data_IF_652787023461
#
_entry.id   IF_652787023461
#
_cell.length_a   1.000
_cell.length_b   1.000
_cell.length_c   1.000
_cell.angle_alpha   90.00
_cell.angle_beta   90.00
_cell.angle_gamma   90.00
#
_symmetry.space_group_name_H-M   'P 1'
#
loop_
_entity.id
_entity.type
_entity.pdbx_description
1 polymer ?
#
# COMPACT_ATOMS: atom_id res chain seq x y z
N UNK A 1 -7.92 13.95 -21.16
CA UNK A 1 -6.71 13.21 -20.63
C UNK A 1 -6.39 12.51 -21.08
N UNK A 2 -5.31 11.36 -21.53
CA UNK A 2 -5.33 10.02 -21.65
C UNK A 2 -3.97 9.63 -21.11
N UNK A 3 -4.10 8.42 -20.33
CA UNK A 3 -2.60 7.61 -20.21
C UNK A 3 -2.33 6.83 -20.74
N UNK A 4 -0.77 6.78 -21.20
CA UNK A 4 -0.56 6.30 -21.89
C UNK A 4 0.49 5.16 -21.73
N UNK A 5 0.26 3.97 -21.85
CA UNK A 5 1.71 2.77 -21.34
C UNK A 5 2.77 3.24 -21.91
N UNK A 6 3.96 3.37 -21.52
CA UNK A 6 5.40 3.70 -22.16
C UNK A 6 6.21 2.66 -21.68
N UNK A 7 6.24 1.63 -20.76
CA UNK A 7 6.90 0.08 -20.83
C UNK A 7 6.13 -0.53 -19.70
N UNK A 8 7.10 -1.82 -19.83
CA UNK A 8 5.60 -2.93 -18.86
C UNK A 8 6.98 -3.59 -18.78
N UNK A 9 7.63 -4.42 -17.34
CA UNK A 9 8.11 -5.00 -16.47
C UNK A 9 7.41 -6.59 -16.06
N UNK A 10 7.64 -7.49 -16.78
CA UNK A 10 7.06 -8.62 -16.79
C UNK A 10 7.38 -9.07 -14.91
N UNK A 11 6.64 -8.90 -13.80
CA UNK A 11 6.57 -8.80 -12.36
C UNK A 11 5.56 -10.25 -12.10
N UNK A 12 5.41 -11.44 -12.30
CA UNK A 12 4.40 -12.27 -11.63
C UNK A 12 3.95 -11.84 -10.12
N UNK A 13 2.38 -11.58 -10.44
CA UNK A 13 2.03 -11.03 -8.89
C UNK A 13 2.83 -10.08 -8.35
N UNK A 14 3.06 -8.84 -9.00
CA UNK A 14 3.25 -7.73 -8.49
C UNK A 14 2.67 -7.13 -7.69
N UNK A 15 2.01 -7.27 -6.23
CA UNK A 15 1.33 -7.00 -5.14
C UNK A 15 1.18 -5.44 -4.63
N UNK A 16 2.46 -5.05 -4.33
CA UNK A 16 2.97 -3.99 -3.83
C UNK A 16 4.37 -2.90 -4.79
N UNK A 17 3.77 -1.74 -4.44
CA UNK A 17 4.84 -0.76 -5.11
C UNK A 17 5.23 0.30 -3.91
N UNK A 18 6.15 0.52 -4.34
CA UNK A 18 7.30 1.25 -3.63
C UNK A 18 7.87 2.47 -4.23
N UNK A 19 8.22 3.16 -3.63
CA UNK A 19 9.14 4.65 -4.50
C UNK A 19 10.07 5.39 -3.85
N UNK A 20 11.72 5.10 -4.12
CA UNK A 20 12.52 6.22 -3.33
C UNK A 20 12.95 7.48 -4.57
N UNK A 21 13.42 7.67 -4.24
CA UNK A 21 14.51 9.07 -5.33
C UNK A 21 14.86 8.45 -6.38
N UNK A 22 15.33 7.00 -6.29
CA UNK A 22 16.31 6.43 -6.91
C UNK A 22 15.80 5.50 -8.10
N UNK A 23 15.01 4.84 -7.32
CA UNK A 23 14.15 2.84 -7.13
C UNK A 23 12.76 3.29 -7.08
N UNK A 24 12.87 2.09 -7.66
CA UNK A 24 10.94 1.47 -8.00
C UNK A 24 11.44 -0.13 -7.24
N UNK A 25 10.43 -0.05 -5.83
CA UNK A 25 10.33 -1.85 -5.62
C UNK A 25 9.03 -2.31 -5.44
N UNK A 26 9.14 -3.54 -6.59
CA UNK A 26 8.15 -4.46 -6.83
C UNK A 26 8.16 -5.25 -5.89
N UNK A 27 6.95 -5.88 -5.07
CA UNK A 27 6.95 -7.04 -4.33
C UNK A 27 6.01 -7.83 -4.53
N UNK A 28 6.75 -8.67 -4.89
CA UNK A 28 5.74 -10.42 -4.64
C UNK A 28 5.76 -10.70 -3.48
N UNK A 29 4.95 -12.23 -3.21
CA UNK A 29 4.59 -12.65 -2.50
C UNK A 29 6.31 -13.36 -1.61
N UNK A 30 7.10 -13.81 -2.73
CA UNK A 30 8.52 -13.98 -2.11
C UNK A 30 9.65 -13.36 -2.49
N UNK A 31 9.41 -12.38 -3.66
CA UNK A 31 10.33 -11.34 -3.94
C UNK A 31 10.17 -10.81 -4.27
N UNK A 32 11.23 -9.16 -4.32
CA UNK A 32 11.14 -8.09 -3.94
C UNK A 32 12.16 -7.66 -5.60
N UNK A 33 11.55 -7.29 -6.60
CA UNK A 33 12.46 -6.68 -7.42
C UNK A 33 12.46 -5.03 -6.78
N UNK A 34 13.89 -5.08 -7.28
CA UNK A 34 14.75 -3.79 -7.55
C UNK A 34 15.09 -2.95 -8.57
N UNK A 35 13.97 -1.77 -8.90
CA UNK A 35 14.10 -1.63 -10.31
C UNK A 35 14.29 0.15 -10.12
N UNK A 36 15.24 0.55 -11.45
CA UNK A 36 15.33 1.87 -11.79
C UNK A 36 13.97 2.74 -12.17
N UNK A 37 13.97 3.91 -12.41
CA UNK A 37 12.52 4.81 -12.44
C UNK A 37 12.41 4.65 -13.88
N UNK A 38 12.91 4.01 -14.70
CA UNK A 38 12.80 3.39 -16.17
C UNK A 38 12.24 2.00 -16.52
N UNK A 39 12.10 1.62 -14.85
CA UNK A 39 11.43 -0.73 -15.36
C UNK A 39 12.55 -1.10 -15.57
N UNK A 40 14.23 -0.66 -15.37
CA UNK A 40 15.14 -1.84 -15.94
C UNK A 40 15.67 -2.27 -14.53
N UNK A 41 15.68 -3.82 -14.43
CA UNK A 41 15.90 -4.48 -13.24
C UNK A 41 17.39 -4.14 -13.08
N UNK A 42 17.27 -3.56 -11.97
CA UNK A 42 18.86 -3.84 -11.18
C UNK A 42 18.91 -5.07 -10.40
N UNK A 43 18.12 -5.52 -9.79
CA UNK A 43 18.36 -6.92 -8.86
C UNK A 43 17.00 -7.55 -8.29
N UNK A 44 17.14 -8.65 -7.72
CA UNK A 44 15.55 -9.28 -7.34
C UNK A 44 16.24 -9.84 -5.91
N UNK A 45 15.70 -9.40 -4.94
CA UNK A 45 15.77 -10.08 -3.63
C UNK A 45 14.80 -11.44 -4.08
N UNK A 46 15.39 -12.48 -3.53
CA UNK A 46 14.71 -13.64 -3.34
C UNK A 46 14.72 -14.39 -1.79
N UNK A 47 13.77 -15.19 -1.56
CA UNK A 47 13.90 -16.10 -0.39
C UNK A 47 12.84 -15.52 0.63
N UNK A 48 12.23 -14.28 0.31
CA UNK A 48 11.32 -13.44 1.17
C UNK A 48 10.76 -14.61 1.74
N UNK A 49 9.75 -13.70 2.46
CA UNK A 49 8.29 -14.67 3.31
C UNK A 49 7.60 -13.24 2.84
N UNK A 50 6.04 -13.61 2.56
CA UNK A 50 5.30 -12.63 2.71
C UNK A 50 5.50 -11.41 2.43
N UNK A 51 5.87 -10.23 1.71
CA UNK A 51 6.01 -8.99 1.83
C UNK A 51 4.95 -8.15 1.55
N UNK A 52 4.61 -7.39 2.71
CA UNK A 52 3.56 -6.35 3.15
C UNK A 52 4.12 -4.68 2.55
N UNK A 53 5.33 -4.33 3.16
CA UNK A 53 5.77 -2.80 2.55
C UNK A 53 7.40 -2.94 2.32
N UNK A 54 7.81 -2.47 1.60
CA UNK A 54 9.05 -1.89 1.41
C UNK A 54 9.17 -0.55 1.68
N UNK A 55 10.65 -0.09 1.87
CA UNK A 55 11.11 1.64 1.95
C UNK A 55 12.30 1.53 2.01
N UNK A 56 12.86 2.52 1.41
CA UNK A 56 14.38 2.73 0.69
C UNK A 56 14.76 3.65 2.09
N UNK A 57 16.08 3.23 3.01
CA UNK A 57 16.46 4.36 3.85
C UNK A 57 16.58 5.79 3.41
N UNK A 58 16.58 6.89 3.65
CA UNK A 58 16.35 8.23 3.43
C UNK A 58 17.75 8.77 2.63
N UNK A 59 19.22 7.70 2.86
CA UNK A 59 20.61 8.02 2.08
C UNK A 59 20.33 7.13 1.07
N UNK A 60 19.07 6.06 0.67
CA UNK A 60 19.04 5.11 -0.59
C UNK A 60 20.54 4.24 -0.77
N UNK A 61 20.58 4.04 0.94
CA UNK A 61 21.82 2.97 1.17
C UNK A 61 21.11 1.58 1.16
N UNK A 62 20.16 1.48 2.31
CA UNK A 62 19.13 0.16 2.74
C UNK A 62 17.95 0.04 2.16
N UNK A 63 17.35 -1.15 1.64
CA UNK A 63 16.03 -1.03 2.03
C UNK A 63 15.41 -1.97 3.12
N UNK A 64 14.41 -1.65 3.41
CA UNK A 64 13.66 -2.40 4.41
C UNK A 64 12.65 -3.40 3.77
N UNK A 65 11.84 -4.61 3.91
CA UNK A 65 11.36 -5.43 3.83
C UNK A 65 10.71 -5.77 4.90
N UNK A 66 9.25 -5.18 4.65
CA UNK A 66 8.47 -5.91 6.07
C UNK A 66 7.78 -7.37 5.77
N UNK A 67 7.71 -8.23 5.89
CA UNK A 67 7.17 -9.49 5.92
C UNK A 67 5.78 -10.01 6.75
N UNK A 68 5.10 -10.78 6.24
CA UNK A 68 4.04 -11.37 6.90
C UNK A 68 5.04 -12.72 7.99
N UNK A 69 4.38 -12.63 9.53
CA UNK A 69 5.20 -13.05 10.67
C UNK A 69 5.78 -12.24 11.16
N UNK A 70 6.63 -12.97 11.67
CA UNK A 70 7.71 -11.86 12.54
C UNK A 70 8.86 -11.73 12.00
N UNK A 71 9.35 -10.92 11.17
CA UNK A 71 9.99 -11.29 10.59
C UNK A 71 10.43 -9.93 10.09
N UNK A 72 11.47 -9.17 9.88
CA UNK A 72 11.88 -8.31 8.17
C UNK A 72 13.25 -8.31 7.86
N UNK A 73 13.57 -7.58 7.14
CA UNK A 73 14.49 -7.95 6.17
C UNK A 73 15.49 -6.53 6.20
N UNK A 74 16.88 -6.26 6.17
CA UNK A 74 17.45 -5.30 5.30
C UNK A 74 18.49 -5.26 4.57
N UNK A 75 18.06 -4.66 3.29
CA UNK A 75 19.18 -5.53 2.02
C UNK A 75 20.13 -4.08 1.66
N UNK A 76 21.03 -4.32 2.00
CA UNK A 76 22.27 -3.51 1.61
C UNK A 76 21.80 -2.93 -0.38
N UNK A 77 21.85 -1.60 -0.34
CA UNK A 77 21.46 -1.55 -2.05
C UNK A 77 22.63 -1.66 -2.83
N UNK A 78 24.14 -1.61 -2.05
CA UNK A 78 25.32 -1.60 -3.11
C UNK A 78 25.71 -3.10 -3.05
N UNK A 79 25.81 -4.30 -2.20
CA UNK A 79 25.76 -5.30 -2.20
C UNK A 79 24.80 -6.39 -2.64
N UNK A 80 23.51 -6.16 -1.99
CA UNK A 80 22.43 -6.71 -2.25
C UNK A 80 22.50 -7.93 -1.20
N UNK A 81 23.30 -7.61 -0.40
CA UNK A 81 23.02 -8.58 0.59
C UNK A 81 22.18 -8.71 1.87
N UNK A 82 21.27 -9.52 1.91
CA UNK A 82 19.86 -9.35 2.82
C UNK A 82 20.34 -10.14 4.21
N UNK A 83 20.16 -9.15 5.30
CA UNK A 83 19.75 -9.47 6.56
C UNK A 83 18.33 -9.32 7.05
N UNK A 84 18.74 -10.66 7.70
CA UNK A 84 17.21 -11.34 8.66
C UNK A 84 16.82 -11.02 9.95
N UNK A 85 15.45 -10.03 10.35
CA UNK A 85 15.70 -9.95 11.65
C UNK A 85 14.06 -10.54 12.15
N UNK A 86 14.42 -11.24 13.34
CA UNK A 86 13.11 -11.82 13.77
C UNK A 86 12.78 -10.94 14.89
N UNK A 87 11.16 -10.72 14.55
CA UNK A 87 10.83 -9.88 15.72
C UNK A 87 11.29 -10.10 17.01
N UNK A 88 11.54 -10.05 17.93
CA UNK A 88 11.60 -10.57 19.62
C UNK A 88 10.02 -9.98 20.42
N UNK A 89 9.17 -10.56 20.49
CA UNK A 89 7.75 -10.30 21.11
C UNK A 89 7.46 -11.83 22.20
N UNK A 90 6.77 -11.64 22.77
CA UNK A 90 5.70 -12.49 23.87
C UNK A 90 5.25 -13.45 23.15
N UNK A 91 4.64 -13.29 22.14
CA UNK A 91 3.74 -14.07 21.65
C UNK A 91 3.77 -14.64 19.99
N UNK A 92 3.30 -15.20 19.64
CA UNK A 92 3.56 -15.29 17.95
C UNK A 92 2.63 -13.81 17.19
N UNK A 93 3.64 -13.26 16.77
CA UNK A 93 3.31 -11.66 16.16
C UNK A 93 3.07 -11.84 14.08
N UNK A 94 1.72 -10.80 13.98
CA UNK A 94 2.34 -10.57 12.39
C UNK A 94 2.62 -9.34 12.39
N UNK A 95 3.12 -9.26 11.57
CA UNK A 95 3.83 -7.63 11.15
C UNK A 95 2.99 -7.27 10.15
N UNK A 96 1.47 -6.51 10.48
CA UNK A 96 0.79 -6.42 9.42
C UNK A 96 0.72 -4.83 9.16
N UNK A 97 1.31 -4.04 8.83
CA UNK A 97 1.28 -2.79 8.59
C UNK A 97 2.82 -2.17 7.70
N UNK A 98 2.65 -0.85 7.06
CA UNK A 98 3.83 -0.20 6.91
C UNK A 98 4.51 0.33 7.93
N UNK A 99 5.96 -0.11 7.75
CA UNK A 99 6.95 0.75 8.83
C UNK A 99 7.35 1.53 8.00
N UNK A 100 8.29 2.67 8.74
CA UNK A 100 9.12 3.33 7.63
C UNK A 100 10.54 3.79 8.63
N UNK A 101 11.46 4.08 8.05
CA UNK A 101 12.53 4.40 8.77
C UNK A 101 12.42 6.00 9.06
N UNK A 102 13.03 6.23 10.18
CA UNK A 102 13.56 7.57 10.90
C UNK A 102 14.11 8.46 9.71
N UNK A 103 14.06 9.71 9.85
CA UNK A 103 14.39 10.76 8.70
C UNK A 103 15.98 10.65 8.59
N UNK A 104 16.69 10.17 9.57
CA UNK A 104 18.35 10.33 9.83
C UNK A 104 18.46 9.15 9.86
N UNK A 105 17.86 8.09 9.64
CA UNK A 105 18.19 6.56 8.50
C UNK A 105 18.60 5.54 10.47
N UNK A 106 18.93 6.33 11.31
CA UNK A 106 19.31 5.30 12.32
C UNK A 106 18.55 4.29 13.02
N UNK A 107 17.09 4.71 12.71
CA UNK A 107 15.89 3.60 13.37
C UNK A 107 14.83 3.37 12.20
N UNK A 108 14.42 2.00 12.14
CA UNK A 108 13.24 1.91 11.51
C UNK A 108 12.36 1.80 12.76
N UNK A 109 10.79 2.22 12.70
CA UNK A 109 9.40 1.92 13.18
C UNK A 109 8.61 1.24 12.26
N UNK A 110 8.09 -0.21 13.41
CA UNK A 110 7.23 -1.06 12.30
C UNK A 110 6.41 -1.10 13.85
N UNK A 111 4.85 -1.04 13.09
CA UNK A 111 3.99 -1.53 13.84
C UNK A 111 4.08 -3.25 14.16
N UNK A 112 3.62 -3.63 15.40
CA UNK A 112 4.13 -5.01 16.04
C UNK A 112 2.55 -5.21 16.57
N UNK A 113 2.02 -6.09 15.90
CA UNK A 113 0.53 -7.05 16.39
C UNK A 113 1.03 -8.09 17.49
N UNK A 114 -0.15 -7.88 18.55
CA UNK A 114 -0.20 -8.89 19.43
C UNK A 114 -0.95 -9.83 18.88
N UNK A 115 -0.81 -10.85 18.66
CA UNK A 115 -1.42 -12.31 18.09
C UNK A 115 -3.03 -12.77 19.21
N UNK A 116 -2.93 -12.59 20.18
CA UNK A 116 -3.81 -13.45 21.14
C UNK A 116 -4.96 -12.48 21.09
N UNK A 117 -5.78 -12.75 20.25
CA UNK A 117 -7.51 -11.82 19.92
C UNK A 117 -7.29 -10.56 19.92
N UNK A 118 -7.38 -10.22 18.47
CA UNK A 118 -7.62 -8.85 18.35
C UNK A 118 -6.65 -7.66 19.15
N UNK A 119 -6.04 -7.91 19.93
CA UNK A 119 -5.69 -6.57 21.02
C UNK A 119 -4.98 -5.76 20.01
N UNK A 120 -5.08 -4.77 20.08
CA UNK A 120 -3.67 -2.94 19.95
C UNK A 120 -2.68 -3.99 19.55
N UNK A 121 -2.02 -3.31 18.81
CA UNK A 121 -0.70 -3.16 18.26
C UNK A 121 0.02 -2.17 19.34
N UNK A 122 1.85 -2.72 19.26
CA UNK A 122 3.07 -1.48 19.72
C UNK A 122 3.63 -1.03 18.53
N UNK A 123 3.97 0.54 18.40
CA UNK A 123 5.09 0.55 17.57
C UNK A 123 6.59 0.76 18.14
N UNK A 124 7.10 -0.31 17.40
CA UNK A 124 8.17 -0.51 17.77
C UNK A 124 9.70 0.42 17.18
N UNK A 125 10.27 1.11 17.95
CA UNK A 125 11.52 1.20 17.00
C UNK A 125 12.55 0.73 17.18
N UNK A 126 13.46 -0.37 16.71
CA UNK A 126 14.81 -0.17 16.65
C UNK A 126 15.85 0.80 16.15
N UNK A 127 16.83 0.63 16.87
CA UNK A 127 17.83 0.65 16.23
C UNK A 127 18.67 -0.08 15.35
N UNK A 128 19.28 0.66 14.03
CA UNK A 128 19.82 0.07 12.84
C UNK A 128 21.38 -0.97 13.16
N UNK A 129 21.89 0.59 13.96
CA UNK A 129 23.33 -0.32 14.27
C UNK A 129 22.88 -1.66 15.11
N UNK A 130 22.06 -2.06 16.13
CA UNK A 130 22.00 -3.02 16.81
C UNK A 130 20.31 -3.62 17.25
N UNK A 131 19.44 -4.48 16.35
CA UNK A 131 18.21 -4.87 16.43
C UNK A 131 17.82 -5.66 17.31
N UNK A 132 18.51 -5.86 18.65
CA UNK A 132 18.61 -6.70 19.75
C UNK A 132 17.84 -5.06 20.83
N UNK A 133 18.39 -3.27 20.19
CA UNK A 133 18.08 -2.82 20.73
C UNK A 133 16.54 -2.06 20.31
N UNK A 134 15.25 -2.37 21.29
CA UNK A 134 14.42 -1.46 21.06
C UNK A 134 13.67 -0.79 21.55
N UNK A 135 12.54 -0.03 21.56
CA UNK A 135 11.45 0.69 22.21
C UNK A 135 10.51 0.60 22.11
N UNK A 136 9.18 -0.06 22.56
CA UNK A 136 8.17 0.40 22.27
C UNK A 136 7.06 1.46 22.63
N UNK A 137 6.29 1.73 22.10
CA UNK A 137 5.01 2.73 21.98
C UNK A 137 4.33 2.95 21.69
N UNK A 138 3.67 3.69 21.67
CA UNK A 138 1.63 3.37 21.85
C UNK A 138 1.17 1.93 22.09
N UNK A 139 1.75 1.38 23.51
CA UNK A 139 1.24 -0.13 23.64
C UNK A 139 -0.15 -0.11 24.41
N UNK A 140 -0.28 -1.44 23.17
CA UNK A 140 -1.90 -1.66 23.67
C UNK A 140 -3.28 -0.52 23.95
N UNK A 141 -2.74 0.51 22.75
CA UNK A 141 -3.86 1.86 22.62
C UNK A 141 -4.31 1.12 21.38
N UNK A 142 -3.73 0.87 20.31
CA UNK A 142 -4.44 1.21 18.82
C UNK A 142 -3.65 -0.03 18.03
N UNK A 143 -4.87 -0.24 17.12
CA UNK A 143 -4.46 -1.48 16.11
C UNK A 143 -3.56 -0.70 15.50
N UNK A 144 -2.57 -0.37 15.15
CA UNK A 144 -1.85 0.46 14.39
C UNK A 144 -1.64 0.04 12.86
N UNK A 145 -2.21 0.78 11.72
CA UNK A 145 -1.75 -0.13 10.09
C UNK A 145 -0.94 0.39 9.43
N UNK A 146 -0.18 1.56 9.90
CA UNK A 146 1.31 1.78 8.95
C UNK A 146 1.46 2.94 9.78
N UNK A 147 2.78 3.53 9.52
CA UNK A 147 3.30 4.38 9.72
C UNK A 147 4.30 5.06 8.44
N UNK A 148 4.30 6.28 8.33
CA UNK A 148 5.18 7.23 7.29
C UNK A 148 5.54 8.53 7.32
N UNK A 149 6.60 8.93 6.79
CA UNK A 149 6.89 10.03 7.18
C UNK A 149 6.19 11.43 6.05
N UNK A 150 5.84 12.18 6.38
CA UNK A 150 4.95 13.24 5.68
C UNK A 150 5.97 14.52 5.39
N UNK A 151 7.11 15.08 6.45
CA UNK A 151 7.88 15.98 6.34
C UNK A 151 9.08 16.25 6.48
N UNK A 152 9.66 17.49 6.07
CA UNK A 152 11.10 17.47 6.72
C UNK A 152 11.38 17.65 8.17
N UNK A 153 10.23 18.25 8.88
CA UNK A 153 9.95 18.49 10.13
C UNK A 153 10.33 16.91 11.24
N UNK A 154 10.63 16.14 10.45
CA UNK A 154 10.79 14.77 11.40
C UNK A 154 9.20 14.40 11.96
N UNK A 155 8.20 14.50 11.43
CA UNK A 155 6.86 14.31 11.62
C UNK A 155 6.31 13.30 11.00
N UNK A 156 6.18 12.19 12.14
CA UNK A 156 5.70 11.04 11.12
C UNK A 156 3.91 10.63 11.53
N UNK A 157 3.26 10.21 10.25
CA UNK A 157 1.73 9.92 10.28
C UNK A 157 1.49 8.97 10.15
N UNK A 158 0.39 8.66 11.51
CA UNK A 158 -0.27 6.90 11.48
C UNK A 158 -1.45 7.09 11.33
N UNK A 159 -2.10 5.63 11.01
CA UNK A 159 -3.28 5.88 11.22
C UNK A 159 -3.43 4.35 12.19
N UNK A 160 -5.12 4.67 12.92
CA UNK A 160 -4.81 3.31 13.91
C UNK A 160 -6.32 3.70 14.32
N UNK A 161 -6.79 2.42 14.61
CA UNK A 161 -8.12 2.34 15.71
C UNK A 161 -8.22 1.87 17.08
N UNK A 162 -8.82 2.13 17.76
CA UNK A 162 -9.32 1.87 19.27
C UNK A 162 -9.92 0.78 19.10
N UNK A 163 -9.73 -0.20 19.42
CA UNK A 163 -11.17 -1.35 19.52
C UNK A 163 -12.14 -1.52 20.70
N UNK A 164 -11.24 -0.93 21.70
CA UNK A 164 -11.82 -0.40 23.08
C UNK A 164 -13.22 0.15 23.03
N UNK A 165 -13.08 1.06 21.69
CA UNK A 165 -14.16 2.31 21.56
C UNK A 165 -14.52 2.19 20.32
N UNK A 166 -14.95 0.87 20.18
CA UNK A 166 -16.05 0.74 19.12
C UNK A 166 -15.51 0.74 17.19
N UNK A 167 -13.96 0.39 17.51
CA UNK A 167 -13.05 0.72 16.38
C UNK A 167 -12.90 2.02 16.08
N UNK A 168 -12.81 3.30 16.27
CA UNK A 168 -12.75 4.30 16.55
C UNK A 168 -11.63 4.85 15.52
N UNK A 169 -11.33 5.33 14.70
CA UNK A 169 -10.35 5.79 14.21
C UNK A 169 -9.82 6.86 14.35
N UNK A 170 -8.29 6.50 14.50
CA UNK A 170 -7.40 8.30 14.47
C UNK A 170 -6.23 8.60 14.27
N UNK A 171 -6.01 9.25 13.65
CA UNK A 171 -5.02 10.17 12.88
C UNK A 171 -4.13 10.42 14.13
N UNK A 172 -2.84 9.97 14.06
CA UNK A 172 -2.03 10.40 15.06
C UNK A 172 -0.57 11.03 14.06
N UNK A 173 -0.23 12.08 14.67
CA UNK A 173 0.98 12.51 14.29
C UNK A 173 2.36 12.41 15.37
N UNK A 174 3.08 12.27 15.16
CA UNK A 174 4.07 11.60 15.92
C UNK A 174 5.47 12.48 15.31
N UNK A 175 6.10 13.33 16.21
CA UNK A 175 7.70 14.55 15.94
C UNK A 175 8.87 13.88 16.98
N UNK A 176 9.05 12.49 16.94
CA UNK A 176 10.02 11.80 17.77
C UNK A 176 9.76 12.02 18.69
N UNK A 177 8.97 12.71 19.93
CA UNK A 177 8.86 12.63 21.01
C UNK A 177 7.54 12.78 21.58
N UNK A 178 6.38 13.49 20.94
CA UNK A 178 5.49 13.29 21.30
C UNK A 178 3.90 12.96 20.19
N UNK A 179 3.09 12.49 20.60
CA UNK A 179 2.25 12.03 20.29
C UNK A 179 0.84 12.75 20.10
N UNK A 180 0.28 12.84 18.91
CA UNK A 180 -0.85 14.25 19.17
C UNK A 180 -2.14 12.99 18.16
N UNK A 181 -3.12 12.85 18.67
CA UNK A 181 -4.40 11.80 18.61
C UNK A 181 -5.65 12.72 17.93
N UNK A 182 -5.75 12.48 17.06
CA UNK A 182 -7.03 13.06 16.83
C UNK A 182 -7.78 12.11 16.21
N UNK A 183 -9.49 12.18 17.15
CA UNK A 183 -10.36 10.99 16.82
C UNK A 183 -10.64 11.25 15.24
N UNK A 184 -11.45 10.61 14.59
CA UNK A 184 -12.30 11.08 13.30
C UNK A 184 -13.62 11.33 13.63
N UNK A 185 -14.53 12.21 13.04
CA UNK A 185 -15.69 12.59 13.43
C UNK A 185 -17.06 11.20 13.32
N UNK A 186 -16.35 10.94 12.17
CA UNK A 186 -17.05 9.75 11.33
C UNK A 186 -16.27 7.92 11.30
N UNK A 187 -16.82 6.79 12.18
CA UNK A 187 -15.98 5.71 11.30
C UNK A 187 -16.02 5.53 10.14
N UNK A 188 -14.49 5.86 9.64
CA UNK A 188 -14.30 4.93 8.69
C UNK A 188 -14.18 3.41 8.67
N UNK A 189 -15.04 2.68 8.18
CA UNK A 189 -14.31 1.49 7.57
C UNK A 189 -13.59 1.55 6.57
N UNK A 190 -12.00 1.87 7.52
CA UNK A 190 -10.64 1.62 6.61
C UNK A 190 -10.63 0.20 6.45
N UNK A 191 -11.06 -0.40 5.50
CA UNK A 191 -9.94 -1.88 5.08
C UNK A 191 -8.55 -1.97 5.21
N UNK A 192 -8.19 -0.64 4.31
CA UNK A 192 -6.49 -0.35 4.62
C UNK A 192 -6.12 1.01 4.55
N UNK A 193 -5.39 1.70 5.13
CA UNK A 193 -5.03 2.93 5.28
C UNK A 193 -4.02 3.28 4.27
N UNK A 194 -4.36 3.68 3.50
CA UNK A 194 -3.91 4.44 2.38
C UNK A 194 -4.47 5.77 2.73
N UNK A 195 -3.91 6.55 3.19
CA UNK A 195 -4.37 7.48 3.89
C UNK A 195 -2.93 8.70 3.39
N UNK A 196 -3.50 10.05 2.79
CA UNK A 196 -2.49 10.58 1.94
C UNK A 196 -2.36 11.92 3.20
N UNK A 197 -1.43 12.65 3.34
CA UNK A 197 -1.41 13.69 4.27
C UNK A 197 -0.88 14.88 3.34
N UNK A 198 -1.47 15.74 2.60
CA UNK A 198 -1.70 17.16 2.77
C UNK A 198 -1.33 18.43 3.88
N UNK A 199 0.26 18.58 3.78
CA UNK A 199 0.19 19.24 5.40
C UNK A 199 0.24 20.99 4.30
N UNK A 200 0.41 21.07 3.39
CA UNK A 200 0.15 22.51 2.98
C UNK A 200 -1.34 22.96 2.98
N UNK A 201 -1.94 21.95 2.60
CA UNK A 201 -3.48 22.46 2.54
C UNK A 201 -4.02 22.25 3.82
N UNK A 202 -3.34 21.27 5.14
CA UNK A 202 -3.70 20.48 5.98
C UNK A 202 -4.95 19.33 6.27
N UNK A 203 -5.04 19.15 4.85
CA UNK A 203 -5.97 18.01 4.83
C UNK A 203 -5.39 16.20 5.04
N UNK A 204 -5.99 15.40 5.09
CA UNK A 204 -6.23 13.82 5.30
C UNK A 204 -6.93 13.61 4.15
N UNK A 205 -6.74 12.98 2.97
CA UNK A 205 -7.67 12.08 2.19
C UNK A 205 -7.57 10.30 2.94
N UNK A 206 -8.36 10.13 3.13
CA UNK A 206 -8.32 8.59 3.53
C UNK A 206 -9.49 7.81 2.39
N UNK A 207 -8.98 6.94 2.28
CA UNK A 207 -9.13 5.45 0.86
C UNK A 207 -10.76 4.95 1.82
N UNK A 208 -11.63 4.83 1.02
CA UNK A 208 -12.96 3.93 1.97
C UNK A 208 -13.37 3.55 0.44
N UNK A 209 -14.13 2.15 0.58
CA UNK A 209 -15.11 1.37 -0.72
C UNK A 209 -16.19 1.99 -1.36
N UNK A 210 -16.79 3.36 -0.63
CA UNK A 210 -17.52 4.12 -1.22
C UNK A 210 -16.69 5.54 -2.00
N UNK A 211 -15.43 5.63 -1.86
CA UNK A 211 -14.80 7.21 -2.31
C UNK A 211 -13.76 7.32 -1.55
N UNK A 212 -13.20 8.82 -1.64
CA UNK A 212 -12.36 9.41 -0.91
C UNK A 212 -13.19 10.29 0.04
N UNK A 213 -13.01 10.11 1.60
CA UNK A 213 -13.12 10.85 2.65
C UNK A 213 -11.88 11.73 3.01
N UNK A 214 -12.41 13.00 2.52
CA UNK A 214 -11.50 14.02 3.46
C UNK A 214 -11.43 15.10 4.59
N UNK A 215 -10.63 14.98 5.46
CA UNK A 215 -10.90 15.31 7.04
C UNK A 215 -9.62 16.09 7.05
N UNK A 216 -9.47 17.03 7.79
CA UNK A 216 -8.54 18.00 8.46
C UNK A 216 -7.36 17.14 9.53
N UNK A 217 -6.44 18.08 9.26
CA UNK A 217 -5.05 17.09 10.31
C UNK A 217 -5.63 16.62 11.69
N UNK A 218 -6.70 17.50 12.09
CA UNK A 218 -7.48 17.24 13.09
C UNK A 218 -8.63 16.05 13.92
N UNK A 219 -8.89 15.58 12.32
CA UNK A 219 -10.01 14.48 12.19
C UNK A 219 -11.69 14.84 11.94
N UNK A 220 -11.48 16.37 11.51
CA UNK A 220 -12.94 16.72 11.03
C UNK A 220 -12.98 16.84 9.61
N UNK A 221 -14.17 16.08 9.65
CA UNK A 221 -14.91 16.11 8.26
C UNK A 221 -14.98 16.79 7.30
N UNK A 222 -14.11 17.16 6.05
CA UNK A 222 -14.39 18.35 4.94
C UNK A 222 -15.23 18.25 4.08
N UNK A 223 -15.30 16.66 3.01
CA UNK A 223 -16.34 15.99 1.90
C UNK A 223 -16.32 14.75 1.88
N UNK A 224 -16.86 14.35 1.28
CA UNK A 224 -16.89 13.11 0.82
C UNK A 224 -16.94 13.34 -1.23
N UNK A 225 -15.63 13.01 -1.35
CA UNK A 225 -15.64 12.82 -3.12
C UNK A 225 -15.95 11.42 -3.54
N UNK A 226 -17.48 11.24 -3.74
CA UNK A 226 -18.29 10.21 -3.97
C UNK A 226 -17.47 9.41 -5.45
N UNK A 227 -16.86 8.60 -5.37
CA UNK A 227 -16.57 7.34 -6.43
C UNK A 227 -18.06 7.26 -7.22
N UNK A 228 -17.85 7.75 -8.42
CA UNK A 228 -18.58 6.47 -9.29
C UNK A 228 -18.89 4.95 -8.77
N UNK A 229 -19.45 4.67 -8.23
CA UNK A 229 -19.52 3.14 -8.03
C UNK A 229 -19.35 2.39 -8.66
N UNK A 230 -17.97 1.49 -8.55
CA UNK A 230 -17.46 0.71 -9.77
C UNK A 230 -18.80 -0.13 -10.73
N UNK A 231 -19.35 0.00 -11.91
CA UNK A 231 -20.49 -1.32 -12.15
C UNK A 231 -19.91 -1.82 -11.30
N UNK A 232 -20.88 -2.89 -11.22
CA UNK A 232 -21.00 -4.24 -10.49
C UNK A 232 -20.35 -5.09 -12.13
N UNK A 233 -18.90 -5.34 -11.76
CA UNK A 233 -18.35 -6.21 -12.81
C UNK A 233 -18.54 -7.79 -12.71
N UNK A 234 -19.40 -8.05 -13.77
CA UNK A 234 -19.60 -9.30 -14.03
C UNK A 234 -18.20 -9.66 -14.64
N UNK A 235 -18.18 -10.41 -13.60
CA UNK A 235 -16.78 -11.37 -13.65
C UNK A 235 -17.21 -13.02 -14.35
N UNK A 236 -16.14 -13.20 -15.24
CA UNK A 236 -16.47 -14.75 -15.54
C UNK A 236 -15.90 -15.45 -14.19
N UNK A 237 -16.77 -16.79 -13.47
CA UNK A 237 -16.43 -17.73 -12.80
C UNK A 237 -14.80 -17.99 -12.74
N UNK A 238 -14.20 -18.01 -14.12
CA UNK A 238 -13.08 -18.41 -15.05
C UNK A 238 -11.79 -17.55 -14.49
N UNK A 239 -12.40 -16.03 -14.72
CA UNK A 239 -11.09 -15.05 -14.55
C UNK A 239 -11.04 -14.59 -13.01
N UNK A 240 -12.23 -15.01 -12.67
CA UNK A 240 -12.34 -14.29 -10.81
C UNK A 240 -10.92 -15.40 -10.28
N UNK A 241 -10.78 -16.54 -10.60
CA UNK A 241 -10.24 -17.38 -10.10
C UNK A 241 -8.99 -18.17 -10.86
N UNK A 242 -8.51 -17.24 -12.15
CA UNK A 242 -7.92 -17.28 -12.98
C UNK A 242 -6.22 -17.53 -12.13
N UNK A 243 -5.90 -16.60 -11.36
CA UNK A 243 -5.13 -15.63 -10.07
C UNK A 243 -4.63 -17.66 -9.53
N UNK A 244 -5.25 -18.30 -9.00
CA UNK A 244 -4.97 -19.37 -8.48
C UNK A 244 -4.07 -20.57 -9.07
N UNK A 245 -4.28 -20.21 -10.56
CA UNK A 245 -3.88 -21.47 -11.52
C UNK A 245 -2.66 -21.03 -12.24
N UNK A 246 -1.82 -20.52 -11.63
CA UNK A 246 -0.18 -19.71 -11.37
C UNK A 246 0.18 -20.09 -13.34
N UNK A 247 -0.54 -19.58 -13.68
CA UNK A 247 -0.07 -19.75 -15.17
C UNK A 247 -0.15 -21.18 -15.82
N UNK A 248 -0.13 -22.30 -15.30
CA UNK A 248 -0.77 -23.44 -15.46
C UNK A 248 -2.31 -23.55 -16.35
N UNK A 249 -1.61 -23.62 -17.65
CA UNK A 249 -2.99 -23.78 -18.98
C UNK A 249 -3.99 -24.71 -18.14
N UNK A 250 -3.43 -26.30 -18.06
CA UNK A 250 -4.59 -27.29 -18.43
C UNK A 250 -5.16 -26.79 -16.77
N UNK A 251 -4.90 -26.75 -15.45
CA UNK A 251 -5.41 -26.01 -14.35
C UNK A 251 -7.08 -24.75 -15.22
N UNK A 252 -6.13 -24.13 -15.73
CA UNK A 252 -6.90 -23.42 -16.17
C UNK A 252 -8.28 -23.48 -16.55
N UNK A 253 -7.96 -24.35 -17.97
CA UNK A 253 -8.57 -24.54 -19.03
C UNK A 253 -9.91 -25.82 -17.84
N UNK A 254 -9.53 -26.71 -16.85
CA UNK A 254 -10.64 -26.96 -16.11
C UNK A 254 -11.38 -26.00 -15.41
N UNK A 255 -10.72 -24.88 -14.24
CA UNK A 255 -11.01 -24.36 -13.89
C UNK A 255 -12.44 -24.27 -14.79
N UNK A 256 -12.30 -23.37 -15.88
CA UNK A 256 -13.30 -22.96 -16.91
C UNK A 256 -14.75 -24.12 -17.42
N UNK A 257 -14.08 -25.12 -17.65
CA UNK A 257 -14.88 -26.58 -17.97
C UNK A 257 -16.01 -26.71 -16.37
N UNK A 258 -15.27 -26.78 -15.36
CA UNK A 258 -15.76 -26.74 -14.21
C UNK A 258 -16.84 -25.91 -13.71
N UNK A 259 -16.39 -24.57 -14.33
CA UNK A 259 -17.55 -23.12 -13.94
C UNK A 259 -18.56 -23.57 -14.61
N UNK A 260 -18.32 -23.88 -15.89
CA UNK A 260 -19.75 -23.35 -17.08
C UNK A 260 -20.07 -24.55 -16.39
N UNK A 261 -19.92 -25.84 -16.08
CA UNK A 261 -20.48 -27.73 -15.72
C UNK A 261 -21.52 -26.60 -14.65
N UNK A 262 -20.89 -25.82 -13.98
CA UNK A 262 -21.76 -25.36 -12.50
C UNK A 262 -22.82 -24.26 -12.74
N UNK A 263 -22.96 -23.80 -14.03
CA UNK A 263 -23.97 -22.62 -14.36
C UNK A 263 -22.60 -21.21 -13.83
N UNK A 264 -22.33 -21.36 -13.35
CA UNK A 264 -20.79 -20.00 -13.01
C UNK A 264 -20.10 -19.43 -14.00
N UNK A 265 -20.92 -19.28 -14.92
CA UNK A 265 -20.16 -18.41 -15.89
C UNK A 265 -20.27 -17.01 -16.01
N UNK A 266 -20.90 -16.31 -15.12
CA UNK A 266 -21.04 -15.02 -14.63
C UNK A 266 -21.05 -14.75 -13.24
N UNK A 267 -20.06 -14.11 -12.09
CA UNK A 267 -20.03 -13.39 -11.14
C UNK A 267 -20.51 -12.12 -11.25
N UNK A 268 -21.53 -11.56 -10.81
CA UNK A 268 -21.90 -9.80 -10.19
C UNK A 268 -20.62 -9.69 -8.67
N UNK A 269 -19.81 -9.45 -9.11
CA UNK A 269 -19.01 -9.07 -7.55
C UNK A 269 -18.74 -7.74 -7.60
N UNK A 270 -18.69 -6.95 -7.11
CA UNK A 270 -18.35 -5.78 -6.40
C UNK A 270 -16.53 -5.27 -6.97
N UNK A 271 -16.29 -4.24 -7.38
CA UNK A 271 -15.40 -3.76 -7.91
C UNK A 271 -14.87 -3.36 -6.68
N UNK A 272 -13.59 -3.76 -6.00
CA UNK A 272 -13.11 -3.15 -4.37
C UNK A 272 -11.97 -2.07 -5.46
N UNK A 273 -11.88 -1.07 -4.48
CA UNK A 273 -11.02 0.03 -4.47
C UNK A 273 -9.82 -0.52 -4.04
N UNK A 274 -8.46 -1.07 -4.51
CA UNK A 274 -7.43 -1.37 -4.15
C UNK A 274 -6.45 -0.37 -3.59
N UNK A 275 -6.11 0.74 -4.08
CA UNK A 275 -5.61 1.75 -3.76
C UNK A 275 -6.58 3.25 -4.32
N UNK A 276 -5.99 4.30 -3.53
CA UNK A 276 -6.22 5.69 -4.16
C UNK A 276 -5.19 6.85 -3.24
N UNK A 277 -4.91 8.10 -4.26
CA UNK A 277 -3.77 8.60 -3.94
C UNK A 277 -4.19 10.41 -4.39
N UNK A 278 -4.10 11.08 -3.75
CA UNK A 278 -3.93 12.25 -4.64
C UNK A 278 -2.84 12.77 -5.56
N UNK A 279 -2.95 13.11 -6.60
CA UNK A 279 -1.78 13.17 -7.35
C UNK A 279 -0.97 14.51 -6.46
N UNK A 280 0.56 14.73 -7.09
CA UNK A 280 1.37 15.97 -6.41
C UNK A 280 0.98 16.83 -6.63
N UNK A 281 0.75 16.91 -7.57
CA UNK A 281 0.13 18.18 -8.30
C UNK A 281 -1.64 19.01 -7.87
N UNK A 282 -2.40 17.94 -6.82
CA UNK A 282 -3.21 18.27 -6.44
C UNK A 282 -4.59 18.61 -6.56
N UNK A 283 -4.28 17.53 -8.19
CA UNK A 283 -5.82 18.58 -9.26
C UNK A 283 -6.68 17.77 -9.68
N UNK A 284 -5.81 16.45 -9.26
CA UNK A 284 -6.31 14.46 -9.93
C UNK A 284 -6.29 13.46 -8.70
N UNK A 285 -7.18 12.85 -8.37
CA UNK A 285 -7.45 11.35 -7.85
C UNK A 285 -6.42 10.24 -8.67
N UNK A 286 -5.37 9.63 -8.10
CA UNK A 286 -5.38 8.42 -8.66
C UNK A 286 -6.05 7.18 -8.42
N UNK A 287 -7.16 6.27 -8.86
CA UNK A 287 -7.68 5.10 -8.24
C UNK A 287 -7.29 4.01 -8.76
N UNK A 288 -6.79 2.74 -8.05
CA UNK A 288 -6.77 1.71 -8.41
C UNK A 288 -8.15 0.89 -7.92
N UNK A 289 -8.43 0.01 -9.03
CA UNK A 289 -9.37 -1.44 -8.76
C UNK A 289 -9.03 -2.79 -9.20
N UNK A 290 -9.65 -4.01 -8.96
CA UNK A 290 -9.56 -4.63 -9.21
C UNK A 290 -9.96 -4.93 -10.91
N UNK A 291 -11.05 -3.89 -11.83
CA UNK A 291 -11.21 -3.66 -12.91
C UNK A 291 -10.58 -2.96 -13.73
N UNK A 292 -9.33 -1.80 -13.11
CA UNK A 292 -8.75 -0.77 -13.79
C UNK A 292 -7.98 0.12 -12.87
N UNK A 293 -7.45 0.95 -14.21
CA UNK A 293 -6.89 2.39 -13.00
C UNK A 293 -7.45 3.60 -13.58
N UNK A 294 -8.25 4.33 -12.49
CA UNK A 294 -8.60 5.94 -13.23
C UNK A 294 -8.08 6.74 -12.65
N UNK A 295 -8.05 8.08 -13.52
CA UNK A 295 -7.71 9.64 -13.42
C UNK A 295 -9.02 10.60 -12.71
N UNK A 296 -9.29 10.75 -11.68
CA UNK A 296 -10.55 11.55 -11.53
C UNK A 296 -9.78 13.04 -11.12
N UNK A 297 -10.71 13.49 -11.25
CA UNK A 297 -10.96 15.39 -10.90
C UNK A 297 -10.94 15.35 -9.80
N UNK A 298 -10.03 15.93 -8.55
CA UNK A 298 -10.33 16.19 -7.04
C UNK A 298 -10.83 16.90 -6.55
N UNK A 299 -11.71 17.98 -7.21
CA UNK A 299 -12.78 18.71 -7.17
C UNK A 299 -14.17 18.15 -7.32
N UNK A 300 -14.58 17.21 -8.39
CA UNK A 300 -15.53 16.99 -9.09
C UNK A 300 -16.21 15.51 -8.68
N UNK A 301 -14.86 15.04 -8.64
CA UNK A 301 -14.87 13.44 -8.69
C UNK A 301 -15.12 12.74 -10.29
N UNK A 302 -14.76 13.32 -10.73
CA UNK A 302 -15.74 12.83 -12.83
C UNK A 302 -14.47 12.19 -13.26
N UNK A 303 -14.39 11.38 -14.03
CA UNK A 303 -13.54 10.43 -14.65
C UNK A 303 -13.30 11.48 -15.94
N UNK A 304 -11.58 11.27 -15.68
CA UNK A 304 -11.32 12.13 -16.86
C UNK A 304 -10.18 11.30 -17.71
N UNK A 305 -9.81 10.25 -17.04
CA UNK A 305 -9.07 9.01 -18.24
C UNK A 305 -9.28 7.32 -17.21
N UNK A 306 -9.10 6.36 -17.88
CA UNK A 306 -9.68 5.12 -17.63
C UNK A 306 -8.31 4.44 -18.15
N UNK A 307 -7.84 3.57 -17.81
CA UNK A 307 -6.71 2.67 -18.21
C UNK A 307 -8.10 0.67 -18.23
N UNK A 308 -8.75 0.40 -18.99
CA UNK A 308 -9.57 -0.35 -18.65
C UNK A 308 -9.18 -1.95 -18.98
N UNK A 309 -8.34 -1.53 -20.12
CA UNK A 309 -7.41 -2.83 -20.49
C UNK A 309 -6.24 -3.72 -19.00
N UNK A 310 -6.62 -2.94 -18.06
CA UNK A 310 -5.49 -3.08 -16.22
C UNK A 310 -6.36 -3.91 -15.81
N UNK A 311 -6.43 -5.36 -16.03
CA UNK A 311 -6.81 -6.09 -15.06
C UNK A 311 -6.11 -6.60 -13.96
N UNK A 312 -6.79 -6.41 -12.95
CA UNK A 312 -5.92 -7.19 -11.24
C UNK A 312 -5.04 -6.10 -10.93
N UNK A 313 -5.13 -4.45 -11.24
CA UNK A 313 -4.31 -3.62 -10.51
C UNK A 313 -4.61 -3.34 -8.92
N UNK A 314 -3.48 -4.18 -8.45
CA UNK A 314 -2.89 -4.00 -6.86
C UNK A 314 -2.79 -2.84 -6.28
N UNK A 315 -1.76 -2.45 -7.50
CA UNK A 315 -1.01 -1.25 -6.74
C UNK A 315 -0.49 0.03 -7.72
N UNK A 316 -0.10 0.78 -6.93
CA UNK A 316 0.29 2.31 -7.81
C UNK A 316 1.09 2.95 -7.36
N UNK A 317 2.01 3.81 -8.03
CA UNK A 317 2.58 4.91 -7.21
C UNK A 317 3.08 6.00 -8.33
N UNK A 318 2.47 7.46 -8.15
CA UNK A 318 3.28 8.24 -8.40
C UNK A 318 4.93 8.78 -8.52
N UNK A 319 5.75 8.45 -9.75
CA UNK A 319 7.19 8.37 -9.64
C UNK A 319 7.08 9.62 -9.70
N UNK A 320 6.87 10.40 -11.17
CA UNK A 320 7.18 12.39 -10.99
C UNK A 320 5.52 12.52 -11.38
N UNK A 321 5.54 13.98 -11.68
CA UNK A 321 3.71 14.68 -12.05
C UNK A 321 3.90 14.01 -13.33
N UNK A 322 2.57 13.42 -13.16
CA UNK A 322 1.74 12.69 -14.38
C UNK A 322 2.80 11.16 -15.05
N UNK A 323 3.33 10.90 -13.73
CA UNK A 323 4.44 9.41 -14.49
C UNK A 323 3.91 8.39 -13.22
N UNK A 324 3.18 7.45 -13.65
CA UNK A 324 2.69 6.51 -12.31
C UNK A 324 3.23 5.07 -13.16
N UNK A 325 3.80 4.51 -11.95
CA UNK A 325 3.78 3.08 -11.89
C UNK A 325 2.89 2.19 -11.71
N UNK A 326 1.93 1.02 -12.27
CA UNK A 326 1.21 0.79 -11.94
C UNK A 326 1.26 -0.92 -11.39
N UNK A 327 1.25 -1.42 -10.73
CA UNK A 327 1.61 -3.14 -10.29
C UNK A 327 0.04 -3.86 -10.70
N UNK A 328 0.54 -4.57 -11.38
CA UNK A 328 -0.73 -5.98 -11.89
C UNK A 328 -0.46 -7.57 -11.82
N UNK A 329 -1.07 -8.06 -11.95
CA UNK A 329 -0.77 -9.81 -11.65
C UNK A 329 0.09 -10.12 -12.89
N UNK A 330 0.38 -9.26 -13.48
CA UNK A 330 1.14 -9.84 -15.21
C UNK A 330 2.50 -8.64 -15.19
N UNK A 331 2.59 -7.65 -13.94
CA UNK A 331 3.61 -6.97 -13.84
C UNK A 331 3.58 -5.29 -13.61
N UNK A 332 4.95 -4.62 -13.50
CA UNK A 332 5.18 -3.44 -13.25
C UNK A 332 4.95 -2.35 -14.60
N UNK A 333 3.63 -1.86 -14.63
CA UNK A 333 3.75 -1.14 -16.29
C UNK A 333 3.48 0.78 -15.85
N UNK A 334 4.44 0.91 -16.83
CA UNK A 334 5.14 2.68 -16.53
C UNK A 334 3.92 3.64 -17.60
N UNK A 335 2.84 4.56 -16.97
CA UNK A 335 2.29 5.46 -17.71
C UNK A 335 2.71 6.67 -18.07
N UNK A 336 2.24 7.25 -18.42
CA UNK A 336 2.64 8.82 -18.65
C UNK A 336 1.28 9.48 -19.22
N UNK A 337 0.54 10.48 -17.95
CA UNK A 337 -0.29 11.21 -18.49
C UNK A 337 -0.35 12.35 -19.88
N UNK A 338 -1.00 12.09 -20.64
CA UNK A 338 -0.85 13.38 -21.92
C UNK A 338 -1.89 14.02 -21.71
N UNK A 339 -1.86 15.21 -22.32
CA UNK A 339 -3.30 16.21 -22.02
C UNK A 339 -2.91 16.14 -23.90
N UNK A 340 -4.72 15.87 -23.76
CA UNK A 340 -4.93 15.88 -25.80
C UNK A 340 -5.20 17.23 -26.42
#
# INVERSE_FOLDING_TARGET
MKLERIKCKPLERAKNLYISQSYIIGCTGQKAAIMDKQLNLIHTVEGLEYVYSAEVSPDETKLLLISNGNKFYIVDLHTFEKTRITVKAPYNHNLEGQGCWSFDGKSIWIPVQRSTGYINSTLRRYCVDDFEKFEDCLADKYCINGISRIDSNNTYFLTGHNRRENNRTYFIFFDGTAFREFPLETSANMLAPTATVDIEKRVVTVASIAGCRQFTLEGKAIKTISHPAPKDKTLRASDAFMHLCDGDTEKQNRLKEVSASLGLEDISAPDYITKHELSSCGGHIYLASESGFYLLDAGTGDILATVPEEYGVQNFEEIDTGLIAIATWTGVKLYKLCNQ
#
